data_IF_241891733419
#
_entry.id   IF_241891733419
#
_cell.length_a   1.000
_cell.length_b   1.000
_cell.length_c   1.000
_cell.angle_alpha   90.00
_cell.angle_beta   90.00
_cell.angle_gamma   90.00
#
_symmetry.space_group_name_H-M   'P 1'
#
loop_
_entity.id
_entity.type
_entity.pdbx_description
1 polymer ?
#
# COMPACT_ATOMS: atom_id res chain seq x y z
N UNK A 1 -2.63 -6.90 -28.56
CA UNK A 1 -1.35 -7.19 -27.76
C UNK A 1 -0.68 -5.56 -27.17
N UNK A 2 -0.65 -5.88 -25.61
CA UNK A 2 -0.55 -4.33 -24.93
C UNK A 2 0.79 -4.51 -24.36
N UNK A 3 1.45 -3.70 -24.60
CA UNK A 3 3.32 -3.55 -23.93
C UNK A 3 2.57 -3.82 -22.51
N UNK A 4 3.50 -4.39 -22.17
CA UNK A 4 3.85 -4.21 -20.47
C UNK A 4 4.68 -3.32 -20.42
N UNK A 5 4.20 -2.35 -19.35
CA UNK A 5 5.01 -1.56 -19.00
C UNK A 5 5.89 -1.11 -18.13
N UNK A 6 7.25 -1.78 -18.56
CA UNK A 6 7.90 -1.92 -17.47
C UNK A 6 8.52 -0.76 -16.50
N UNK A 7 7.72 0.32 -16.68
CA UNK A 7 7.86 1.57 -15.72
C UNK A 7 6.55 1.31 -14.59
N UNK A 8 5.07 0.97 -14.70
CA UNK A 8 4.55 0.47 -13.99
C UNK A 8 5.09 0.16 -12.85
N UNK A 9 6.02 -1.18 -13.38
CA UNK A 9 6.11 -2.74 -12.12
C UNK A 9 6.78 -1.80 -11.25
N UNK A 10 7.92 -0.94 -11.80
CA UNK A 10 9.18 -0.36 -10.48
C UNK A 10 8.48 0.37 -10.32
N UNK A 11 7.41 1.51 -10.18
CA UNK A 11 6.58 2.20 -9.44
C UNK A 11 5.45 1.36 -8.21
N UNK A 12 5.71 0.44 -8.61
CA UNK A 12 4.64 -0.78 -7.50
C UNK A 12 5.57 -1.34 -6.39
N UNK A 13 6.81 -1.73 -6.71
CA UNK A 13 7.30 -2.23 -6.26
C UNK A 13 8.15 -1.33 -4.88
N UNK A 14 7.99 0.14 -5.28
CA UNK A 14 8.41 1.27 -4.10
C UNK A 14 7.07 1.37 -3.48
N UNK A 15 5.81 1.15 -3.48
CA UNK A 15 4.72 1.23 -2.32
C UNK A 15 4.61 0.04 -1.40
N UNK A 16 5.66 -0.93 -1.56
CA UNK A 16 5.73 -1.83 -0.26
C UNK A 16 6.75 -1.36 0.73
N UNK A 17 6.06 -1.10 1.96
CA UNK A 17 6.26 -0.41 3.16
C UNK A 17 5.40 -1.70 3.75
N UNK A 18 5.82 -2.82 4.16
CA UNK A 18 6.02 -4.00 4.77
C UNK A 18 7.37 -4.65 5.02
N UNK A 19 8.32 -4.47 5.12
CA UNK A 19 9.26 -5.72 5.14
C UNK A 19 8.79 -6.33 6.61
N UNK A 20 9.08 -7.49 5.83
CA UNK A 20 8.34 -8.93 6.22
C UNK A 20 9.53 -9.94 5.69
N UNK A 21 10.53 -10.07 6.62
CA UNK A 21 11.36 -11.49 6.11
C UNK A 21 11.69 -12.57 7.44
N UNK A 22 11.26 -13.49 7.77
CA UNK A 22 12.18 -14.86 9.31
C UNK A 22 13.24 -15.22 8.86
N UNK A 23 14.20 -15.10 9.88
CA UNK A 23 15.68 -15.74 10.34
C UNK A 23 15.57 -16.80 10.96
N UNK A 24 16.43 -17.88 10.42
CA UNK A 24 16.52 -18.97 11.14
C UNK A 24 18.05 -19.22 11.12
N UNK A 25 18.66 -18.88 12.43
CA UNK A 25 20.05 -18.66 13.01
C UNK A 25 20.38 -20.30 12.36
N UNK A 26 21.24 -20.66 11.31
CA UNK A 26 22.46 -21.86 11.13
C UNK A 26 23.38 -21.10 12.16
N UNK A 27 24.02 -21.92 13.35
CA UNK A 27 24.61 -21.63 14.25
C UNK A 27 26.37 -21.99 13.61
N UNK A 28 26.91 -20.81 13.10
CA UNK A 28 28.31 -20.90 13.76
C UNK A 28 28.35 -20.72 15.10
N UNK A 29 28.31 -21.87 15.80
CA UNK A 29 28.67 -21.92 17.29
C UNK A 29 28.26 -23.21 18.05
N UNK A 30 29.84 -24.24 18.37
CA UNK A 30 30.00 -25.11 18.92
C UNK A 30 29.27 -24.78 19.76
N UNK A 31 27.64 -25.39 20.25
CA UNK A 31 27.24 -25.94 21.68
C UNK A 31 26.01 -26.27 21.32
N UNK A 32 25.79 -27.78 21.93
CA UNK A 32 24.29 -28.59 21.52
C UNK A 32 23.24 -28.51 22.29
N UNK A 33 22.54 -27.50 21.38
CA UNK A 33 20.98 -27.39 21.38
C UNK A 33 20.47 -28.54 20.57
N UNK A 34 19.96 -29.64 21.18
CA UNK A 34 18.78 -30.21 20.75
C UNK A 34 17.16 -29.77 20.25
N UNK A 35 17.26 -30.43 19.10
CA UNK A 35 16.08 -30.42 18.19
C UNK A 35 15.91 -29.42 17.12
N UNK A 36 17.07 -29.12 16.33
CA UNK A 36 16.70 -28.62 15.00
C UNK A 36 17.00 -29.68 14.27
N UNK A 37 15.86 -30.47 13.03
CA UNK A 37 15.60 -31.05 12.00
C UNK A 37 16.58 -30.67 11.22
N UNK A 38 17.88 -30.87 10.76
CA UNK A 38 18.48 -30.90 9.53
C UNK A 38 17.83 -30.39 8.42
N UNK A 39 18.18 -29.03 8.02
CA UNK A 39 17.24 -28.95 7.12
C UNK A 39 18.20 -29.64 6.06
N UNK A 40 17.41 -30.30 5.00
CA UNK A 40 18.02 -31.20 3.90
C UNK A 40 17.66 -30.35 2.82
N UNK A 41 16.85 -29.48 2.47
CA UNK A 41 15.89 -28.89 1.27
C UNK A 41 17.34 -27.98 0.69
N UNK A 42 16.36 -27.92 -0.28
CA UNK A 42 17.08 -27.44 -1.37
C UNK A 42 18.58 -26.24 -1.29
N UNK A 43 19.25 -25.58 -1.19
CA UNK A 43 19.60 -24.41 -1.38
C UNK A 43 19.53 -23.76 -2.49
N UNK A 44 18.53 -22.58 -2.32
CA UNK A 44 17.95 -21.79 -3.84
C UNK A 44 19.02 -20.66 -3.61
N UNK A 45 19.58 -19.76 -2.68
CA UNK A 45 20.20 -18.79 -2.72
C UNK A 45 21.14 -18.64 -2.08
N UNK A 46 22.67 -18.46 -2.69
CA UNK A 46 23.90 -17.98 -1.72
C UNK A 46 24.50 -16.85 -2.21
N UNK A 47 25.08 -16.33 -0.47
CA UNK A 47 25.31 -15.04 -0.39
C UNK A 47 26.58 -15.17 0.39
N UNK A 48 27.07 -14.02 0.50
CA UNK A 48 28.38 -13.42 1.10
C UNK A 48 27.92 -13.55 2.97
N UNK A 49 27.63 -14.89 3.81
CA UNK A 49 27.76 -15.20 5.06
C UNK A 49 26.49 -16.13 5.28
N UNK A 50 25.59 -16.62 4.78
CA UNK A 50 25.08 -17.38 3.99
C UNK A 50 24.69 -17.97 3.38
N UNK A 51 23.28 -18.58 3.33
CA UNK A 51 22.44 -19.30 2.11
C UNK A 51 20.86 -19.61 2.65
N UNK A 52 20.25 -19.40 1.79
CA UNK A 52 18.39 -19.35 2.09
C UNK A 52 18.28 -21.47 1.34
N UNK A 53 17.36 -22.06 2.15
CA UNK A 53 16.82 -23.13 1.50
C UNK A 53 15.54 -23.10 0.71
N UNK A 54 15.08 -23.83 -0.23
CA UNK A 54 13.76 -23.66 -0.53
C UNK A 54 13.02 -24.21 0.43
N UNK A 55 12.73 -24.50 1.90
CA UNK A 55 12.27 -24.49 2.62
C UNK A 55 11.97 -23.13 3.37
N UNK A 56 12.49 -22.78 3.71
CA UNK A 56 12.91 -21.29 4.16
C UNK A 56 12.20 -19.82 3.34
N UNK A 57 12.65 -20.41 2.10
CA UNK A 57 11.77 -19.17 0.80
C UNK A 57 10.26 -19.84 0.83
N UNK A 58 9.73 -20.97 1.38
CA UNK A 58 8.41 -21.41 0.89
C UNK A 58 8.01 -20.85 2.33
N UNK A 59 8.59 -21.11 3.57
CA UNK A 59 8.12 -20.30 4.79
C UNK A 59 8.00 -18.83 4.47
N UNK A 60 8.91 -17.41 3.64
CA UNK A 60 8.71 -16.40 3.51
C UNK A 60 7.34 -16.17 2.66
N UNK A 61 7.14 -16.79 1.75
CA UNK A 61 6.00 -16.94 1.17
C UNK A 61 4.70 -17.04 1.60
N UNK A 62 4.64 -18.16 2.16
CA UNK A 62 3.49 -18.02 3.42
C UNK A 62 3.33 -17.50 4.71
N UNK A 63 4.16 -16.83 5.12
CA UNK A 63 4.31 -15.48 5.68
C UNK A 63 3.83 -13.88 4.87
N UNK A 64 4.12 -14.26 3.51
CA UNK A 64 3.68 -12.83 2.90
C UNK A 64 1.96 -13.02 2.72
N UNK A 65 1.76 -14.53 2.19
CA UNK A 65 0.49 -15.18 2.19
C UNK A 65 0.04 -14.69 3.85
N UNK A 66 0.19 -14.76 4.76
CA UNK A 66 -0.97 -14.46 5.94
C UNK A 66 -0.85 -13.20 6.15
N UNK A 67 0.30 -12.44 6.18
CA UNK A 67 0.39 -11.15 6.59
C UNK A 67 -0.15 -9.99 5.53
N UNK A 68 0.08 -10.45 4.59
CA UNK A 68 -0.39 -9.46 3.32
C UNK A 68 -1.38 -10.09 1.92
N UNK A 69 -2.37 -11.38 1.98
CA UNK A 69 -3.22 -11.63 1.57
C UNK A 69 -3.18 -11.02 0.09
N UNK A 70 -3.42 -10.10 -0.17
CA UNK A 70 -3.06 -8.78 -1.50
C UNK A 70 -2.01 -9.72 -2.22
N UNK A 71 -1.32 -9.53 -1.83
CA UNK A 71 -0.06 -10.05 -2.57
C UNK A 71 0.15 -11.86 -3.21
N UNK A 72 -1.15 -12.58 -2.78
CA UNK A 72 -1.13 -14.28 -3.48
C UNK A 72 -0.72 -14.42 -4.91
N UNK A 73 -1.30 -13.06 -5.56
CA UNK A 73 -0.79 -13.34 -7.67
C UNK A 73 0.25 -13.11 -7.67
N UNK A 74 1.06 -11.87 -6.74
CA UNK A 74 2.25 -11.89 -7.54
C UNK A 74 3.15 -12.78 -7.05
N UNK A 75 3.21 -13.75 -5.89
CA UNK A 75 3.81 -14.86 -5.06
C UNK A 75 3.93 -15.80 -6.64
N UNK A 76 3.26 -16.08 -7.77
CA UNK A 76 3.53 -16.68 -8.54
C UNK A 76 4.40 -15.95 -10.11
N UNK A 77 4.60 -14.54 -9.40
CA UNK A 77 5.56 -13.79 -10.49
C UNK A 77 7.12 -14.26 -9.94
N UNK A 78 8.02 -14.62 -11.18
CA UNK A 78 9.12 -14.67 -11.16
C UNK A 78 10.14 -13.68 -10.55
N UNK A 79 9.34 -12.34 -11.04
CA UNK A 79 10.29 -11.10 -10.67
C UNK A 79 9.87 -10.97 -9.47
N UNK A 80 8.64 -11.16 -8.59
CA UNK A 80 8.30 -10.94 -7.47
C UNK A 80 9.25 -12.31 -6.77
N UNK A 81 9.18 -13.30 -7.04
CA UNK A 81 9.96 -14.14 -6.46
C UNK A 81 11.52 -14.14 -5.94
N UNK A 82 12.04 -13.59 -7.09
CA UNK A 82 13.43 -12.53 -6.79
C UNK A 82 13.54 -11.81 -5.97
N UNK A 83 12.67 -10.62 -6.06
CA UNK A 83 12.51 -9.57 -5.15
C UNK A 83 12.34 -10.62 -3.63
N UNK A 84 11.42 -11.08 -3.36
CA UNK A 84 11.01 -11.85 -1.93
C UNK A 84 13.20 -12.73 -1.60
N UNK A 85 13.71 -13.37 -2.69
CA UNK A 85 14.46 -13.99 -2.40
C UNK A 85 15.19 -12.49 -1.78
N UNK A 86 15.75 -12.02 -2.45
CA UNK A 86 16.57 -10.77 -2.11
C UNK A 86 16.55 -10.18 -1.13
N UNK A 87 14.78 -9.70 -0.67
CA UNK A 87 14.56 -9.22 0.57
C UNK A 87 14.96 -10.04 1.45
N UNK A 88 14.35 -11.64 1.82
CA UNK A 88 15.27 -12.55 2.95
C UNK A 88 16.70 -12.39 2.81
N UNK A 89 17.34 -12.35 1.87
CA UNK A 89 18.56 -12.34 2.07
C UNK A 89 19.19 -11.35 3.05
N UNK A 90 18.70 -10.03 2.60
CA UNK A 90 19.15 -8.51 2.95
C UNK A 90 18.67 -8.72 4.27
N UNK A 91 17.34 -9.14 4.40
CA UNK A 91 17.19 -9.25 6.06
C UNK A 91 18.08 -10.11 6.99
N UNK A 92 18.39 -11.38 6.28
CA UNK A 92 19.23 -11.75 7.17
C UNK A 92 20.45 -12.10 7.32
N UNK A 93 21.12 -11.27 6.05
CA UNK A 93 22.51 -10.60 6.38
C UNK A 93 22.59 -9.34 7.13
N UNK A 94 21.74 -8.45 7.03
CA UNK A 94 21.41 -7.17 7.81
C UNK A 94 21.40 -7.67 9.81
N UNK A 95 20.19 -8.56 10.11
CA UNK A 95 19.91 -9.07 10.96
C UNK A 95 21.05 -9.36 11.88
N UNK A 96 22.40 -10.60 10.97
CA UNK A 96 23.55 -10.82 11.44
C UNK A 96 24.30 -9.74 12.06
N UNK A 97 24.50 -8.63 11.49
CA UNK A 97 24.81 -7.17 11.85
C UNK A 97 24.68 -6.62 13.29
N UNK A 98 23.23 -7.06 13.78
CA UNK A 98 22.40 -6.08 14.36
C UNK A 98 22.96 -6.62 16.10
N UNK A 99 23.32 -5.51 17.05
CA UNK A 99 23.74 -5.29 17.98
C UNK A 99 22.77 -6.07 18.57
N UNK A 100 23.14 -6.69 19.94
CA UNK A 100 22.29 -7.42 20.99
C UNK A 100 20.93 -6.24 21.41
N UNK A 101 21.68 -4.86 21.54
CA UNK A 101 20.62 -3.61 22.10
C UNK A 101 19.22 -3.86 21.40
N UNK A 102 19.92 -4.06 19.91
CA UNK A 102 18.27 -4.12 18.76
C UNK A 102 17.44 -5.12 19.03
N UNK A 103 18.26 -6.45 19.08
CA UNK A 103 17.60 -7.71 19.22
C UNK A 103 16.91 -7.40 20.73
N UNK A 104 17.28 -7.25 21.16
CA UNK A 104 16.27 -7.23 22.91
C UNK A 104 15.11 -6.42 22.62
N UNK A 105 15.68 -5.07 22.20
CA UNK A 105 14.63 -3.81 21.99
C UNK A 105 13.15 -5.05 20.70
N UNK A 106 14.18 -5.37 19.67
CA UNK A 106 12.71 -6.06 18.83
C UNK A 106 12.02 -7.29 19.61
N UNK A 107 12.77 -8.14 20.56
CA UNK A 107 11.90 -9.24 21.11
C UNK A 107 10.76 -9.14 21.88
N UNK A 108 10.94 -7.77 22.42
CA UNK A 108 9.95 -7.45 23.37
C UNK A 108 8.57 -6.47 22.39
N UNK A 109 9.15 -6.15 21.53
CA UNK A 109 8.30 -5.50 20.02
C UNK A 109 7.32 -6.61 19.34
N UNK A 110 8.30 -7.91 19.04
CA UNK A 110 7.49 -8.77 18.69
C UNK A 110 6.58 -9.34 19.76
N UNK A 111 6.65 -9.84 20.50
CA UNK A 111 6.32 -10.24 21.82
C UNK A 111 4.49 -9.33 21.57
N UNK A 112 4.56 -8.17 21.68
CA UNK A 112 3.79 -7.09 22.01
C UNK A 112 2.38 -7.22 20.66
N UNK A 113 3.45 -7.11 19.70
CA UNK A 113 2.55 -7.06 18.37
C UNK A 113 2.11 -8.59 18.06
N UNK A 114 2.70 -9.90 18.50
CA UNK A 114 1.94 -11.21 18.94
C UNK A 114 0.52 -11.10 19.34
N UNK A 115 1.08 -10.31 20.37
CA UNK A 115 -0.13 -10.35 21.47
C UNK A 115 -1.71 -9.26 21.08
N UNK A 116 -1.03 -8.47 20.33
CA UNK A 116 -2.47 -7.51 19.87
C UNK A 116 -2.83 -7.61 18.86
N UNK A 117 -1.78 -9.41 18.10
CA UNK A 117 -2.90 -9.50 16.91
C UNK A 117 -3.62 -10.59 16.69
N UNK A 118 -3.19 -11.14 17.96
CA UNK A 118 -4.17 -12.30 18.76
C UNK A 118 -5.21 -11.96 19.34
N UNK A 119 -5.12 -10.88 20.25
CA UNK A 119 -6.69 -10.02 20.41
C UNK A 119 -7.31 -9.57 19.96
N UNK A 120 -6.30 -8.44 18.25
CA UNK A 120 -7.58 -8.19 17.44
C UNK A 120 -8.49 -9.22 16.67
N UNK A 121 -7.65 -10.67 16.37
CA UNK A 121 -8.62 -11.38 15.57
C UNK A 121 -9.17 -12.06 16.28
N UNK A 122 -9.01 -12.33 17.47
CA UNK A 122 -9.17 -13.19 18.63
C UNK A 122 -8.61 -14.52 18.62
N UNK A 123 -8.65 -15.21 19.74
CA UNK A 123 -7.33 -16.37 19.45
C UNK A 123 -7.51 -18.09 18.49
N UNK A 124 -8.47 -18.18 18.62
CA UNK A 124 -8.53 -19.32 18.12
C UNK A 124 -9.42 -19.05 16.12
N UNK A 125 -9.73 -17.63 16.18
CA UNK A 125 -9.33 -17.51 14.48
C UNK A 125 -7.96 -17.41 14.37
N UNK A 126 -7.50 -16.52 15.22
CA UNK A 126 -5.84 -16.44 15.33
C UNK A 126 -5.04 -17.98 14.37
N UNK A 127 -5.68 -18.78 15.65
CA UNK A 127 -4.65 -20.16 15.22
C UNK A 127 -5.03 -21.01 14.17
N UNK A 128 -6.55 -20.95 13.81
CA UNK A 128 -6.92 -21.17 12.61
C UNK A 128 -6.49 -20.80 11.25
N UNK A 129 -6.16 -19.26 11.10
CA UNK A 129 -5.86 -18.65 10.08
C UNK A 129 -3.91 -19.16 9.70
N UNK A 130 -3.47 -19.51 11.01
CA UNK A 130 -1.56 -20.18 10.86
C UNK A 130 -2.06 -21.37 10.32
N UNK A 131 -2.57 -22.27 11.06
CA UNK A 131 -2.62 -23.51 10.39
C UNK A 131 -3.14 -23.40 9.10
N UNK A 132 -3.91 -22.62 8.36
CA UNK A 132 -4.58 -22.49 7.12
C UNK A 132 -3.46 -22.44 6.27
N UNK A 133 -2.31 -21.42 6.79
CA UNK A 133 -1.42 -21.01 5.81
C UNK A 133 0.04 -22.25 6.40
N UNK A 134 -0.08 -23.27 7.05
CA UNK A 134 0.74 -23.99 7.51
C UNK A 134 1.95 -23.48 8.55
N UNK A 135 1.58 -22.02 9.30
CA UNK A 135 2.50 -21.29 9.85
C UNK A 135 2.35 -22.17 11.67
N UNK A 136 3.04 -21.63 12.40
CA UNK A 136 3.05 -21.23 14.02
C UNK A 136 3.07 -19.76 14.48
N UNK A 137 2.68 -19.76 15.51
CA UNK A 137 2.61 -18.58 16.35
C UNK A 137 4.29 -18.13 16.66
N UNK A 138 5.34 -19.75 16.33
CA UNK A 138 6.72 -19.24 16.69
C UNK A 138 7.41 -18.39 15.26
N UNK A 139 6.96 -19.25 14.09
CA UNK A 139 7.44 -18.87 12.85
C UNK A 139 6.87 -17.31 12.50
N UNK A 140 5.76 -16.98 12.53
CA UNK A 140 5.23 -15.48 13.08
C UNK A 140 6.18 -14.22 14.01
N UNK A 141 6.47 -14.82 15.26
CA UNK A 141 7.60 -14.15 16.00
C UNK A 141 8.88 -13.92 15.49
N UNK A 142 9.27 -15.00 15.20
CA UNK A 142 10.30 -15.04 14.08
C UNK A 142 10.99 -14.02 13.29
N UNK A 143 10.28 -14.02 12.53
CA UNK A 143 9.60 -13.16 11.67
C UNK A 143 9.64 -11.75 11.87
N UNK A 144 8.84 -11.52 13.29
CA UNK A 144 8.89 -10.27 13.37
C UNK A 144 10.06 -9.51 14.21
N UNK A 145 10.62 -10.46 14.76
CA UNK A 145 12.17 -10.54 15.58
C UNK A 145 12.78 -9.87 14.56
N UNK A 146 12.99 -10.46 13.64
CA UNK A 146 14.08 -10.16 12.42
C UNK A 146 13.93 -8.94 11.61
N UNK A 147 12.60 -9.14 11.39
CA UNK A 147 12.38 -7.64 10.87
C UNK A 147 12.41 -6.14 11.53
N UNK A 148 11.76 -6.48 12.87
CA UNK A 148 11.97 -5.78 13.82
C UNK A 148 13.63 -5.38 14.66
N UNK A 149 14.46 -6.29 13.91
CA UNK A 149 15.94 -6.02 14.94
C UNK A 149 16.80 -5.46 13.66
N UNK A 150 16.60 -5.55 12.55
CA UNK A 150 17.03 -4.78 11.62
C UNK A 150 16.43 -3.58 11.22
N UNK A 151 15.13 -2.64 11.76
CA UNK A 151 14.74 -1.89 12.29
C UNK A 151 15.27 -1.36 13.30
N UNK A 152 15.37 -2.01 14.16
CA UNK A 152 15.89 -0.92 15.31
C UNK A 152 17.48 -0.58 14.92
N UNK A 153 18.22 -1.55 14.69
CA UNK A 153 19.44 -1.74 14.32
C UNK A 153 19.91 -0.56 13.54
N UNK A 154 19.24 -0.32 12.11
CA UNK A 154 19.19 0.65 11.50
C UNK A 154 18.76 2.67 12.38
N UNK A 155 17.76 2.56 12.80
CA UNK A 155 17.39 3.76 13.66
C UNK A 155 18.61 3.96 14.73
N UNK A 156 19.33 2.84 15.43
CA UNK A 156 20.67 3.23 16.24
C UNK A 156 21.31 3.67 15.18
N UNK A 157 21.61 3.87 14.04
CA UNK A 157 22.62 4.17 13.51
C UNK A 157 22.32 6.26 12.62
N UNK A 158 20.69 6.25 12.85
CA UNK A 158 20.20 7.37 12.39
C UNK A 158 21.18 8.18 13.82
N UNK A 159 21.39 9.51 13.10
CA UNK A 159 22.02 10.63 13.90
C UNK A 159 20.61 11.65 14.58
N UNK A 160 20.72 12.80 15.44
CA UNK A 160 19.31 13.43 15.23
C UNK A 160 19.69 14.52 14.46
N UNK A 161 20.97 14.31 13.72
CA UNK A 161 21.26 15.70 12.97
C UNK A 161 20.37 15.21 11.51
N UNK A 162 20.44 14.34 11.02
CA UNK A 162 19.71 13.47 10.03
C UNK A 162 18.47 13.36 9.92
N UNK A 163 17.80 13.39 11.26
CA UNK A 163 16.17 13.71 11.21
C UNK A 163 16.07 15.07 11.21
N UNK A 164 17.14 15.89 11.35
CA UNK A 164 16.58 17.21 11.85
C UNK A 164 17.04 17.96 9.96
N UNK A 165 17.67 17.35 8.98
CA UNK A 165 18.48 17.38 7.47
C UNK A 165 17.22 17.09 7.07
N UNK A 166 16.49 15.82 7.38
CA UNK A 166 15.47 15.38 6.93
C UNK A 166 13.73 16.34 6.51
N UNK A 167 13.60 16.92 8.06
CA UNK A 167 12.42 17.52 8.28
C UNK A 167 13.38 18.32 7.41
N UNK A 168 14.27 19.58 7.81
CA UNK A 168 14.48 20.81 7.17
C UNK A 168 14.36 20.64 5.43
N UNK A 169 14.23 19.20 4.81
CA UNK A 169 13.91 19.34 3.68
C UNK A 169 12.62 19.38 3.20
N UNK A 170 11.93 18.43 4.42
CA UNK A 170 10.69 17.89 3.96
C UNK A 170 9.64 19.23 5.02
N UNK A 171 10.24 20.42 4.89
CA UNK A 171 9.64 21.47 6.01
C UNK A 171 8.02 21.35 6.02
N UNK A 172 7.90 21.64 4.37
CA UNK A 172 6.04 21.84 3.71
C UNK A 172 5.10 20.53 4.37
N UNK A 173 5.70 19.27 4.76
CA UNK A 173 4.90 18.30 5.00
C UNK A 173 4.42 18.31 6.56
N UNK A 174 5.26 19.40 7.48
CA UNK A 174 4.65 19.62 8.72
C UNK A 174 4.27 20.48 9.32
N UNK A 175 3.61 21.48 8.26
CA UNK A 175 2.78 22.58 8.49
C UNK A 175 1.76 21.84 8.63
N UNK A 176 1.17 22.41 9.94
CA UNK A 176 0.07 22.48 10.13
C UNK A 176 -0.96 22.97 9.25
N UNK A 177 -2.05 22.82 9.25
CA UNK A 177 -3.38 23.32 8.14
C UNK A 177 -4.60 23.35 8.74
N UNK A 178 -5.20 24.14 8.85
CA UNK A 178 -6.72 23.86 9.09
C UNK A 178 -7.18 24.52 7.94
N UNK A 179 -8.26 23.70 6.99
CA UNK A 179 -9.03 23.67 5.70
C UNK A 179 -10.56 23.26 5.79
N UNK A 180 -11.46 23.99 5.47
CA UNK A 180 -12.49 23.21 5.24
C UNK A 180 -12.61 23.00 3.61
N UNK A 181 -13.12 22.16 2.98
CA UNK A 181 -13.25 21.17 1.78
C UNK A 181 -14.93 20.43 1.41
N UNK A 182 -14.96 20.34 0.42
CA UNK A 182 -16.25 19.44 -0.37
C UNK A 182 -15.51 18.56 -1.16
N UNK A 183 -15.91 17.65 -1.11
CA UNK A 183 -15.34 16.51 -1.67
C UNK A 183 -16.23 15.88 -2.49
N UNK A 184 -16.22 16.23 -3.83
CA UNK A 184 -17.42 15.76 -5.00
C UNK A 184 -16.50 14.43 -5.79
N UNK A 185 -16.94 12.97 -5.79
CA UNK A 185 -16.58 12.25 -5.26
C UNK A 185 -16.53 11.69 -7.32
N UNK A 186 -15.97 10.68 -7.83
CA UNK A 186 -16.32 9.95 -9.42
C UNK A 186 -17.37 8.85 -9.20
N UNK A 187 -17.59 8.92 -8.01
CA UNK A 187 -18.59 7.96 -7.72
C UNK A 187 -20.33 8.74 -7.44
N UNK A 188 -21.09 8.69 -7.36
CA UNK A 188 -22.72 8.75 -6.90
C UNK A 188 -22.46 8.19 -5.39
N UNK A 189 -23.52 8.66 -4.49
CA UNK A 189 -23.50 8.47 -3.45
C UNK A 189 -24.22 6.54 -3.60
N UNK A 190 -24.59 6.09 -4.29
CA UNK A 190 -24.26 4.75 -4.38
C UNK A 190 -23.49 4.02 -4.77
N UNK A 191 -22.32 4.41 -4.97
CA UNK A 191 -21.04 3.81 -5.27
C UNK A 191 -20.68 3.22 -6.60
N UNK A 192 -21.68 3.99 -7.62
CA UNK A 192 -21.42 3.85 -9.57
C UNK A 192 -20.81 5.03 -9.76
N UNK A 193 -20.52 4.62 -10.77
CA UNK A 193 -19.28 5.83 -11.56
C UNK A 193 -20.31 6.66 -12.34
N UNK A 194 -19.97 8.01 -12.32
CA UNK A 194 -20.92 9.11 -12.61
C UNK A 194 -20.28 9.23 -14.39
N UNK A 195 -21.07 10.03 -14.90
CA UNK A 195 -21.06 10.01 -16.18
C UNK A 195 -19.72 11.13 -16.62
N UNK A 196 -18.68 11.18 -17.52
CA UNK A 196 -17.47 11.89 -17.86
C UNK A 196 -18.08 13.32 -17.35
N UNK A 197 -17.47 14.60 -16.84
CA UNK A 197 -17.33 15.40 -16.37
C UNK A 197 -18.41 15.96 -15.42
N UNK A 198 -18.98 14.86 -14.89
CA UNK A 198 -20.62 15.30 -13.70
C UNK A 198 -19.89 16.00 -12.79
N UNK A 199 -18.70 15.51 -12.52
CA UNK A 199 -18.02 15.40 -10.86
C UNK A 199 -17.82 16.95 -11.38
N UNK A 200 -16.84 17.39 -12.30
CA UNK A 200 -16.22 18.65 -11.90
C UNK A 200 -17.57 19.93 -12.31
N UNK A 201 -18.84 19.18 -12.80
CA UNK A 201 -19.95 20.10 -13.11
C UNK A 201 -20.35 20.68 -11.65
N UNK A 202 -20.13 19.55 -11.10
CA UNK A 202 -20.81 19.80 -9.61
C UNK A 202 -20.14 19.94 -8.29
N UNK A 203 -19.01 20.24 -8.99
CA UNK A 203 -17.68 20.91 -8.60
C UNK A 203 -17.80 22.42 -8.23
N UNK A 204 -17.81 22.78 -9.52
CA UNK A 204 -18.05 24.43 -9.81
C UNK A 204 -18.54 25.06 -9.56
N UNK A 205 -20.24 24.40 -9.15
CA UNK A 205 -21.29 24.76 -8.45
C UNK A 205 -21.21 24.71 -7.39
N UNK A 206 -20.43 23.62 -6.31
CA UNK A 206 -20.24 24.03 -5.06
C UNK A 206 -19.02 25.65 -5.00
N UNK A 207 -17.99 25.40 -5.84
CA UNK A 207 -17.03 26.75 -5.96
C UNK A 207 -18.04 28.21 -6.20
N UNK A 208 -18.91 28.00 -7.20
CA UNK A 208 -19.51 29.04 -7.02
C UNK A 208 -20.63 29.85 -6.15
N UNK A 209 -21.82 28.72 -5.32
CA UNK A 209 -22.24 28.84 -4.45
C UNK A 209 -21.19 29.35 -3.04
N UNK A 210 -20.14 28.98 -3.00
CA UNK A 210 -19.35 29.05 -1.77
C UNK A 210 -18.72 30.83 -1.90
N UNK A 211 -18.20 30.86 -3.60
CA UNK A 211 -18.03 32.32 -3.94
C UNK A 211 -18.71 33.38 -3.68
N UNK A 212 -20.19 32.91 -3.77
CA UNK A 212 -21.17 33.69 -3.36
C UNK A 212 -21.77 34.31 -1.83
N UNK A 213 -20.86 33.39 -1.34
CA UNK A 213 -20.92 33.68 0.30
C UNK A 213 -22.35 32.62 0.76
N UNK A 214 -22.50 31.60 0.43
CA UNK A 214 -23.54 30.90 1.03
C UNK A 214 -22.46 30.00 2.16
N UNK A 215 -23.06 29.80 3.40
CA UNK A 215 -22.59 29.16 4.49
C UNK A 215 -21.70 27.57 3.85
N UNK A 216 -20.61 27.08 4.14
CA UNK A 216 -19.31 26.62 3.52
C UNK A 216 -20.24 24.99 4.45
N UNK A 217 -20.60 24.99 5.71
CA UNK A 217 -20.68 23.92 6.54
C UNK A 217 -22.08 23.39 5.86
N UNK A 218 -22.89 24.37 5.58
CA UNK A 218 -24.27 23.57 4.61
C UNK A 218 -24.03 22.95 3.14
N UNK A 219 -22.84 23.82 2.38
CA UNK A 219 -22.32 23.54 1.38
C UNK A 219 -21.85 21.91 1.84
N UNK A 220 -20.91 22.12 2.53
CA UNK A 220 -20.15 20.60 2.85
C UNK A 220 -21.19 19.58 3.32
N UNK A 221 -22.03 19.80 4.19
CA UNK A 221 -23.53 18.69 4.53
C UNK A 221 -23.93 18.54 3.24
N UNK A 222 -24.44 19.01 2.39
CA UNK A 222 -25.69 19.05 1.08
C UNK A 222 -24.34 18.07 -0.24
N UNK A 223 -23.31 18.52 -0.29
CA UNK A 223 -22.45 18.33 -1.93
C UNK A 223 -21.25 17.07 -1.02
N UNK A 224 -20.82 17.40 0.17
CA UNK A 224 -19.17 16.42 0.34
C UNK A 224 -19.92 15.28 0.27
N UNK A 225 -18.53 14.26 0.04
CA UNK A 225 -18.62 12.20 0.08
C UNK A 225 -17.53 12.45 1.04
N UNK A 226 -16.60 13.38 1.45
CA UNK A 226 -15.58 12.99 2.67
C UNK A 226 -16.89 12.27 4.20
N UNK A 227 -16.74 11.46 4.56
CA UNK A 227 -17.33 10.94 5.62
C UNK A 227 -16.46 11.31 7.17
N UNK A 228 -15.66 11.62 6.62
CA UNK A 228 -14.36 12.18 7.79
C UNK A 228 -14.89 13.68 8.24
N UNK A 229 -15.25 14.27 7.89
CA UNK A 229 -15.72 15.96 7.73
C UNK A 229 -16.64 16.30 6.91
N UNK A 230 -17.75 15.92 6.30
CA UNK A 230 -18.85 16.32 5.21
C UNK A 230 -19.76 16.66 6.91
N UNK A 231 -19.87 16.24 7.96
CA UNK A 231 -20.84 16.76 9.58
C UNK A 231 -20.37 17.15 10.16
N UNK A 232 -18.78 17.80 10.12
CA UNK A 232 -18.43 18.89 10.63
C UNK A 232 -18.17 20.14 9.43
N UNK A 233 -19.12 20.53 8.50
CA UNK A 233 -18.77 21.56 7.98
C UNK A 233 -17.61 21.37 6.90
N UNK A 234 -17.38 20.44 6.77
CA UNK A 234 -15.98 20.17 5.86
C UNK A 234 -14.57 20.43 6.40
N UNK A 235 -14.64 20.66 7.95
CA UNK A 235 -13.34 20.89 8.75
C UNK A 235 -12.09 19.87 9.06
N UNK A 236 -11.33 20.50 8.31
CA UNK A 236 -9.78 19.08 8.75
C UNK A 236 -9.19 19.89 9.69
N UNK A 237 -8.50 20.14 10.77
CA UNK A 237 -8.28 20.98 11.55
C UNK A 237 -6.96 20.78 12.16
N UNK A 238 -5.76 21.03 11.96
CA UNK A 238 -4.83 21.32 12.23
C UNK A 238 -4.12 20.33 12.30
N UNK A 239 -4.11 20.19 10.64
CA UNK A 239 -3.99 18.69 10.03
C UNK A 239 -1.92 18.94 9.27
N UNK A 240 -1.34 18.60 9.68
CA UNK A 240 0.43 17.99 8.77
C UNK A 240 0.00 17.86 7.47
N UNK A 241 0.38 18.86 6.22
CA UNK A 241 0.08 18.53 5.29
C UNK A 241 0.67 17.45 4.37
N UNK A 242 1.77 17.10 4.64
CA UNK A 242 2.31 15.68 4.51
C UNK A 242 1.36 14.23 4.76
N UNK A 243 0.33 14.36 5.24
CA UNK A 243 -0.64 13.02 5.25
C UNK A 243 -1.39 13.60 4.14
N UNK A 244 -1.56 14.37 3.43
CA UNK A 244 -2.47 14.63 2.51
C UNK A 244 -1.89 14.02 0.54
N UNK A 245 -3.22 13.53 0.02
CA UNK A 245 -2.46 13.46 -1.14
C UNK A 245 -1.83 14.49 -2.15
N UNK A 246 -1.20 14.49 -3.00
CA UNK A 246 -0.33 15.00 -3.54
C UNK A 246 -0.97 16.56 -3.99
N UNK A 247 -2.00 16.32 -4.41
CA UNK A 247 -2.43 17.74 -5.30
C UNK A 247 -3.56 18.43 -4.64
N UNK A 248 -4.11 17.91 -3.32
CA UNK A 248 -4.33 18.45 -2.15
C UNK A 248 -3.91 19.36 -1.17
N UNK A 249 -2.32 18.57 -0.91
CA UNK A 249 -1.41 18.79 0.01
C UNK A 249 -1.07 20.20 -1.29
N UNK A 250 -0.14 20.24 -1.81
CA UNK A 250 -0.06 21.25 -3.03
C UNK A 250 -0.78 22.24 -3.14
N UNK A 251 -2.34 22.06 -3.17
CA UNK A 251 -2.93 23.79 -3.63
C UNK A 251 -3.62 23.71 -1.80
N UNK A 252 -3.26 23.43 -0.90
CA UNK A 252 -3.48 23.54 0.58
C UNK A 252 -2.37 24.80 1.03
N UNK A 253 -1.27 24.15 0.70
CA UNK A 253 0.16 25.17 0.95
C UNK A 253 -0.06 26.70 0.29
N UNK A 254 -0.51 26.72 -1.15
CA UNK A 254 -0.48 27.45 -1.61
C UNK A 254 -1.96 28.52 -1.89
N UNK A 255 -2.89 27.88 -1.48
CA UNK A 255 -4.09 28.74 -2.03
C UNK A 255 -4.11 29.97 -0.65
N UNK A 256 -4.71 31.05 -0.79
CA UNK A 256 -4.48 32.26 -0.23
C UNK A 256 -5.77 32.14 1.25
N UNK A 257 -5.07 32.60 2.05
CA UNK A 257 -5.67 32.54 3.52
C UNK A 257 -7.01 32.62 3.09
N UNK A 258 -8.14 32.10 3.51
CA UNK A 258 -9.99 32.57 3.26
C UNK A 258 -10.55 32.24 1.85
N UNK A 259 -9.92 32.45 0.78
CA UNK A 259 -9.98 32.08 -0.27
C UNK A 259 -10.03 30.46 -1.16
N UNK A 260 -11.31 30.46 -1.87
CA UNK A 260 -12.09 29.61 -2.48
C UNK A 260 -11.60 28.76 -3.38
N UNK A 261 -10.65 27.77 -3.45
CA UNK A 261 -9.86 27.34 -4.44
C UNK A 261 -11.24 27.13 -5.71
N UNK A 262 -10.63 26.69 -6.99
CA UNK A 262 -10.95 26.21 -8.32
C UNK A 262 -10.79 24.54 -7.23
N UNK A 263 -11.67 23.22 -8.30
CA UNK A 263 -11.94 22.24 -8.00
C UNK A 263 -10.28 21.78 -8.20
N UNK A 264 -9.92 20.76 -7.45
CA UNK A 264 -8.85 20.47 -7.59
C UNK A 264 -8.76 18.66 -7.65
N UNK A 265 -8.36 18.18 -8.55
CA UNK A 265 -8.26 16.10 -8.86
C UNK A 265 -7.33 15.86 -8.31
N UNK A 266 -8.22 14.94 -7.54
CA UNK A 266 -7.24 13.84 -6.46
C UNK A 266 -8.04 12.60 -7.38
N UNK A 267 -7.27 11.18 -7.17
CA UNK A 267 -7.73 10.09 -6.73
C UNK A 267 -9.52 9.71 -6.08
N UNK A 268 -9.87 10.75 -5.44
CA UNK A 268 -10.90 11.00 -4.78
C UNK A 268 -11.68 11.46 -5.56
N UNK A 269 -11.52 12.20 -5.91
CA UNK A 269 -12.87 12.93 -7.35
C UNK A 269 -12.37 14.99 -7.04
N UNK A 270 -13.08 15.47 -7.41
CA UNK A 270 -12.86 17.26 -7.36
C UNK A 270 -13.32 17.51 -5.64
N UNK A 271 -12.06 18.36 -5.57
CA UNK A 271 -12.04 19.04 -4.20
C UNK A 271 -12.33 20.41 -4.08
N UNK A 272 -13.23 21.04 -3.24
CA UNK A 272 -13.33 22.85 -3.59
C UNK A 272 -12.90 22.98 -1.98
N UNK A 273 -11.90 23.62 -1.64
CA UNK A 273 -11.06 24.11 -0.38
C UNK A 273 -11.25 25.62 -0.36
N UNK A 274 -10.98 26.34 1.44
CA UNK A 274 -10.72 26.93 1.57
C UNK A 274 -10.11 26.91 3.14
N UNK A 275 -8.51 26.92 2.86
CA UNK A 275 -7.43 27.74 3.77
C UNK A 275 -7.86 28.22 5.11
N UNK A 276 -8.23 28.25 6.11
CA UNK A 276 -8.44 28.82 7.07
C UNK A 276 -6.94 29.20 7.89
N UNK A 277 -6.24 28.34 8.29
CA UNK A 277 -4.85 28.75 8.97
C UNK A 277 -3.85 27.73 8.50
N UNK A 278 -2.94 28.34 7.99
CA UNK A 278 -1.43 27.46 8.10
C UNK A 278 -0.32 28.21 9.50
N UNK A 279 0.09 26.98 9.54
CA UNK A 279 1.53 26.84 10.62
C UNK A 279 2.12 25.95 10.39
N UNK A 280 3.39 27.01 10.37
CA UNK A 280 5.09 25.75 10.14
C UNK A 280 5.31 25.52 11.55
N UNK A 281 5.69 24.05 11.85
CA UNK A 281 6.01 23.85 12.58
C UNK A 281 7.84 23.80 12.72
N UNK A 282 8.51 24.49 13.98
CA UNK A 282 9.57 24.43 14.00
C UNK A 282 10.14 22.64 14.76
N UNK A 283 11.23 22.42 14.06
CA UNK A 283 11.68 21.18 14.52
C UNK A 283 12.09 20.77 16.26
N UNK A 284 12.18 21.48 16.91
CA UNK A 284 12.29 21.46 18.04
C UNK A 284 10.71 21.71 18.82
N UNK A 285 9.75 21.88 18.07
CA UNK A 285 8.53 21.83 17.84
C UNK A 285 7.64 20.52 18.13
N UNK A 286 8.11 19.67 17.01
CA UNK A 286 7.85 17.99 16.58
C UNK A 286 7.46 17.55 17.87
N UNK A 287 6.25 17.07 17.60
CA UNK A 287 5.30 15.76 18.92
C UNK A 287 6.33 14.43 18.52
N UNK A 288 6.68 13.70 19.62
CA UNK A 288 7.81 12.53 19.58
C UNK A 288 7.33 11.44 18.50
N UNK A 289 5.74 11.70 18.04
CA UNK A 289 5.51 10.65 17.30
C UNK A 289 6.16 11.26 15.99
N UNK A 290 6.28 12.15 15.21
CA UNK A 290 6.17 13.22 14.12
C UNK A 290 7.77 12.69 14.14
N UNK A 291 8.88 12.97 14.96
CA UNK A 291 10.35 12.54 14.90
C UNK A 291 10.44 10.93 14.92
N UNK A 292 10.07 10.12 15.40
CA UNK A 292 10.19 8.47 15.34
C UNK A 292 9.52 8.37 13.98
N UNK A 293 8.38 9.17 13.54
CA UNK A 293 8.51 8.74 12.14
C UNK A 293 9.33 9.16 11.55
N UNK A 294 9.92 10.30 11.02
CA UNK A 294 11.16 10.30 10.69
C UNK A 294 12.33 9.84 10.80
N UNK A 295 12.39 9.35 11.60
CA UNK A 295 13.40 7.74 12.42
C UNK A 295 13.33 6.62 11.50
N UNK A 296 12.23 5.97 11.62
CA UNK A 296 11.20 4.81 10.99
C UNK A 296 11.55 5.09 9.31
N UNK A 297 11.66 6.42 8.63
CA UNK A 297 11.69 6.45 7.37
C UNK A 297 12.98 6.58 6.78
N UNK A 298 14.00 7.01 7.33
CA UNK A 298 15.55 7.15 7.37
C UNK A 298 16.41 6.17 7.37
N UNK A 299 15.56 4.62 8.84
CA UNK A 299 15.79 3.39 9.04
C UNK A 299 15.53 2.61 7.76
N UNK A 300 14.47 3.04 6.65
CA UNK A 300 14.01 2.31 6.14
C UNK A 300 14.60 2.64 4.54
N UNK A 301 15.00 3.85 4.57
CA UNK A 301 15.55 4.29 3.67
C UNK A 301 17.15 3.43 3.21
N UNK A 302 17.40 3.38 4.48
CA UNK A 302 19.34 2.75 4.60
C UNK A 302 19.21 1.49 4.01
N UNK A 303 17.80 0.50 4.76
CA UNK A 303 17.77 -0.80 4.41
C UNK A 303 17.48 -0.89 2.29
N UNK A 304 16.73 0.27 2.38
CA UNK A 304 15.89 -0.17 0.26
C UNK A 304 17.45 0.42 0.15
N UNK A 305 18.75 1.09 0.28
CA UNK A 305 19.81 1.61 0.00
C UNK A 305 20.42 0.37 -0.66
N UNK A 306 20.68 0.04 0.84
CA UNK A 306 21.55 -1.01 1.29
C UNK A 306 20.56 -2.21 -0.78
N UNK A 307 19.69 -2.87 -0.56
CA UNK A 307 18.74 -3.69 -1.45
C UNK A 307 18.78 -3.37 -2.72
N UNK A 308 19.15 -1.97 -2.98
CA UNK A 308 19.88 -1.76 -4.09
C UNK A 308 20.32 -1.26 -4.70
N UNK A 309 21.72 -0.91 -4.05
CA UNK A 309 23.16 -0.74 -4.19
C UNK A 309 24.41 -1.84 -3.48
N UNK A 310 24.11 -2.35 -2.65
CA UNK A 310 24.84 -3.04 -2.19
C UNK A 310 24.77 -4.87 -2.46
N UNK A 311 23.40 -5.56 -2.18
CA UNK A 311 23.08 -6.37 -1.94
C UNK A 311 23.17 -7.26 -3.04
N UNK A 312 23.46 -6.81 -4.48
CA UNK A 312 23.62 -7.60 -5.66
C UNK A 312 25.03 -8.55 -5.48
N UNK A 313 25.77 -7.20 -4.74
CA UNK A 313 27.58 -8.09 -4.88
C UNK A 313 27.80 -8.78 -3.59
N UNK A 314 26.78 -8.99 -2.48
CA UNK A 314 26.96 -10.20 -1.77
C UNK A 314 26.22 -11.62 -2.19
N UNK A 315 25.52 -11.22 -3.29
CA UNK A 315 24.97 -12.94 -3.91
C UNK A 315 25.89 -13.45 -4.69
N UNK A 316 26.09 -14.87 -4.40
CA UNK A 316 27.30 -15.58 -5.08
C UNK A 316 26.31 -16.25 -5.92
N UNK A 317 25.09 -17.13 -6.25
CA UNK A 317 23.84 -17.97 -6.55
C UNK A 317 22.56 -17.71 -6.53
N UNK A 318 21.84 -17.61 -7.21
CA UNK A 318 20.13 -17.64 -7.39
C UNK A 318 19.83 -18.68 -8.19
N UNK A 319 19.27 -19.52 -7.33
CA UNK A 319 17.96 -20.59 -8.54
C UNK A 319 17.21 -21.06 -8.10
N UNK A 320 15.96 -20.18 -8.04
CA UNK A 320 14.74 -20.05 -7.63
C UNK A 320 13.66 -21.09 -8.46
N UNK A 321 12.89 -21.69 -7.92
CA UNK A 321 11.56 -22.29 -8.71
C UNK A 321 10.92 -20.96 -9.69
N UNK A 322 11.10 -21.60 -10.76
CA UNK A 322 10.49 -20.91 -12.06
C UNK A 322 8.53 -21.10 -11.16
N UNK A 323 8.01 -19.80 -11.85
CA UNK A 323 6.79 -19.82 -11.97
C UNK A 323 5.90 -21.03 -13.39
N UNK A 324 5.06 -21.82 -12.88
CA UNK A 324 4.52 -22.74 -14.11
C UNK A 324 4.20 -21.69 -14.81
N UNK A 325 4.50 -21.52 -16.45
CA UNK A 325 3.41 -21.06 -17.29
C UNK A 325 2.07 -20.85 -16.98
N UNK A 326 1.44 -20.09 -17.10
CA UNK A 326 0.27 -19.62 -16.93
C UNK A 326 0.20 -18.96 -18.44
N UNK A 327 1.18 -19.42 -18.88
CA UNK A 327 0.87 -18.83 -20.79
C UNK A 327 -0.33 -20.10 -21.52
N UNK A 328 -1.27 -19.96 -20.44
CA UNK A 328 -2.91 -20.26 -21.40
C UNK A 328 -3.59 -19.53 -21.86
N UNK A 329 -3.65 -18.60 -23.07
CA UNK A 329 -4.48 -17.83 -23.78
C UNK A 329 -5.90 -17.94 -23.30
N UNK A 330 -6.74 -16.75 -22.88
CA UNK A 330 -7.62 -16.84 -22.13
C UNK A 330 -8.90 -17.55 -23.26
N UNK A 331 -9.01 -18.30 -23.48
CA UNK A 331 -10.00 -19.02 -24.20
C UNK A 331 -11.44 -18.55 -24.14
N UNK A 332 -11.65 -17.62 -24.78
CA UNK A 332 -13.02 -17.00 -24.65
C UNK A 332 -14.17 -18.11 -24.23
N UNK A 333 -15.00 -17.94 -22.64
CA UNK A 333 -15.77 -18.42 -23.09
C UNK A 333 -17.11 -17.89 -23.73
N UNK A 334 -17.30 -18.63 -25.10
CA UNK A 334 -18.08 -17.95 -25.83
C UNK A 334 -19.69 -19.20 -25.29
N UNK A 335 -19.98 -18.70 -24.58
CA UNK A 335 -21.39 -19.74 -24.08
C UNK A 335 -22.24 -19.92 -25.23
N UNK A 336 -22.41 -20.73 -26.05
CA UNK A 336 -22.92 -21.56 -27.43
C UNK A 336 -24.26 -22.04 -26.46
N UNK A 337 -25.13 -21.50 -26.29
CA UNK A 337 -26.47 -21.79 -25.55
C UNK A 337 -26.75 -22.46 -26.91
N UNK A 338 -27.20 -23.66 -26.95
CA UNK A 338 -27.64 -24.68 -28.09
C UNK A 338 -29.51 -24.55 -27.78
N UNK A 339 -30.07 -24.11 -27.99
CA UNK A 339 -31.53 -24.13 -28.49
C UNK A 339 -31.79 -24.81 -29.57
N UNK A 340 -31.80 -25.82 -29.63
CA UNK A 340 -32.53 -26.55 -31.72
C UNK A 340 -33.99 -26.98 -31.41
N UNK A 341 -34.38 -25.65 -32.20
CA UNK A 341 -35.59 -25.99 -32.49
C UNK A 341 -35.90 -25.42 -34.10
N UNK A 342 -36.14 -26.54 -35.12
CA UNK A 342 -36.46 -26.04 -36.62
C UNK A 342 -37.76 -25.27 -37.05
N UNK A 343 -37.64 -24.33 -37.37
CA UNK A 343 -38.31 -24.51 -38.65
C UNK A 343 -37.34 -23.29 -39.75
N UNK A 344 -38.06 -23.48 -40.68
CA UNK A 344 -37.31 -23.41 -42.46
C UNK A 344 -37.80 -22.04 -42.92
N UNK A 345 -37.44 -21.38 -43.53
CA UNK A 345 -37.68 -20.10 -44.16
C UNK A 345 -38.00 -20.08 -45.20
N UNK A 346 -39.38 -19.61 -45.47
CA UNK A 346 -40.04 -19.68 -46.77
C UNK A 346 -40.14 -17.89 -47.36
N UNK A 347 -39.61 -17.53 -48.83
CA UNK A 347 -40.00 -16.45 -49.20
C UNK A 347 -41.02 -15.23 -49.36
N UNK A 348 -40.91 -14.26 -49.57
CA UNK A 348 -41.83 -13.23 -49.77
C UNK A 348 -41.64 -11.98 -49.76
N UNK A 349 -41.63 -11.77 -51.25
CA UNK A 349 -41.27 -10.61 -51.64
C UNK A 349 -42.82 -9.65 -51.75
N UNK A 350 -42.34 -7.82 -51.46
CA UNK A 350 -42.90 -6.76 -51.99
C UNK A 350 -42.88 -5.59 -51.06
N UNK A 351 -42.10 -4.81 -52.20
CA UNK A 351 -42.23 -3.16 -51.61
C UNK A 351 -43.56 -1.98 -51.13
N UNK A 352 -43.47 -1.45 -51.15
CA UNK A 352 -43.26 -0.55 -50.10
C UNK A 352 -44.88 0.39 -50.83
N UNK A 353 -45.82 0.68 -49.56
CA UNK A 353 -46.87 2.02 -49.82
C UNK A 353 -47.17 3.31 -48.43
N UNK A 354 -47.33 4.30 -49.30
CA UNK A 354 -47.76 5.47 -48.15
C UNK A 354 -48.91 5.67 -47.77
N UNK A 355 -49.20 6.12 -46.56
CA UNK A 355 -49.80 7.29 -46.64
C UNK A 355 -50.74 7.48 -44.92
N UNK A 356 -49.98 8.86 -44.29
CA UNK A 356 -51.48 9.73 -44.23
C UNK A 356 -51.06 10.26 -42.61
N UNK A 357 -50.92 11.31 -42.43
CA UNK A 357 -51.24 12.23 -41.19
C UNK A 357 -52.67 11.79 -40.66
N UNK A 358 -53.07 12.23 -39.56
CA UNK A 358 -54.05 13.12 -39.02
C UNK A 358 -53.67 13.06 -37.36
N UNK A 359 -54.27 14.74 -37.71
CA UNK A 359 -54.08 15.33 -35.76
C UNK A 359 -55.10 14.88 -34.99
N UNK A 360 -54.73 15.25 -33.78
CA UNK A 360 -56.12 15.25 -32.50
C UNK A 360 -55.03 15.03 -31.41
N UNK A 361 -55.61 16.57 -30.93
CA UNK A 361 -55.95 17.09 -29.10
C UNK A 361 -54.75 16.87 -28.35
#
# INVERSE_FOLDING_TARGET
MPLRNKKAWKTFIVSITAVLSMSMIAACGNDKTEGAKEDNSKVIVKYKGGEITEKEFDLEQRMIQFMSPEYAQFLQMDEFKEYLAKQGVAYEYLYAKADDKAKEAAEKQADDLLKQQKNGMGEDQFKAALETQKLTEQDLKNYMLRVLTVMEHEKNQVSEEDIKKDFDANKKDYTNISVRHVLVSFKDAEGKDRPEGEALKIAKEVETKLNKGEDFAAVAKEYSQDPASKDKGGLIENKPAGSWVPQFKEKALTLELNKISAPVETDYGYHVMKVEKREEVAYDKLPADQKEGILNELASAKIDNFMQNELNDLIESMDLPKSENTDKPAEGTGDEKKDGTTDKPAEGDQTPDAGKEDTGK
#
